data_IF_181967697033
#
_entry.id   IF_181967697033
#
_cell.length_a   1.000
_cell.length_b   1.000
_cell.length_c   1.000
_cell.angle_alpha   90.00
_cell.angle_beta   90.00
_cell.angle_gamma   90.00
#
_symmetry.space_group_name_H-M   'P 1'
#
loop_
_entity.id
_entity.type
_entity.pdbx_description
1 polymer ?
#
# COMPACT_ATOMS: atom_id res chain seq x y z
N UNK A 1 -20.41 -34.82 38.46
CA UNK A 1 -20.78 -33.51 37.94
C UNK A 1 -18.99 -32.93 38.38
N UNK A 2 -18.18 -32.72 37.30
CA UNK A 2 -17.13 -31.97 37.18
C UNK A 2 -16.10 -32.41 37.32
N UNK A 3 -15.50 -32.98 36.51
CA UNK A 3 -14.13 -32.61 36.37
C UNK A 3 -13.72 -33.22 35.17
N UNK A 4 -13.68 -31.64 34.21
CA UNK A 4 -12.85 -31.80 33.30
C UNK A 4 -11.65 -30.89 33.41
N UNK A 5 -10.33 -31.11 34.42
CA UNK A 5 -9.36 -30.61 33.77
C UNK A 5 -8.81 -30.23 32.78
N UNK A 6 -8.39 -29.38 31.99
CA UNK A 6 -7.83 -29.37 30.88
C UNK A 6 -7.45 -28.45 29.70
N UNK A 7 -7.42 -27.42 30.18
CA UNK A 7 -6.85 -26.37 29.63
C UNK A 7 -5.48 -26.53 28.90
N UNK A 8 -5.50 -26.62 27.85
CA UNK A 8 -3.89 -26.90 27.06
C UNK A 8 -4.11 -25.56 26.68
N UNK A 9 -3.15 -24.86 27.67
CA UNK A 9 -2.05 -23.76 27.16
C UNK A 9 -0.82 -23.97 26.12
N UNK A 10 -1.68 -23.87 24.83
CA UNK A 10 -1.43 -24.07 23.55
C UNK A 10 -0.02 -22.59 24.25
N UNK A 11 0.93 -22.82 24.16
CA UNK A 11 1.91 -22.02 24.28
C UNK A 11 2.30 -21.09 22.96
N UNK A 12 1.56 -20.20 22.22
CA UNK A 12 1.40 -19.63 21.31
C UNK A 12 3.10 -19.57 20.80
N UNK A 13 3.64 -19.96 19.82
CA UNK A 13 4.78 -19.34 19.70
C UNK A 13 4.68 -18.19 19.04
N UNK A 14 5.84 -17.24 20.04
CA UNK A 14 5.87 -15.86 19.63
C UNK A 14 5.87 -15.40 18.27
N UNK A 15 6.50 -16.62 17.60
CA UNK A 15 6.76 -16.03 16.05
C UNK A 15 5.55 -15.93 15.17
N UNK A 16 4.33 -17.09 15.93
CA UNK A 16 2.77 -17.58 15.10
C UNK A 16 1.83 -16.45 15.64
N UNK A 17 2.61 -15.74 16.72
CA UNK A 17 1.44 -14.63 17.35
C UNK A 17 1.93 -13.18 16.82
N UNK A 18 3.17 -12.79 16.37
CA UNK A 18 4.03 -11.74 15.46
C UNK A 18 3.22 -12.13 13.96
N UNK A 19 3.53 -12.98 13.25
CA UNK A 19 2.99 -13.31 11.88
C UNK A 19 1.14 -13.15 11.68
N UNK A 20 0.51 -13.16 12.76
CA UNK A 20 -1.02 -13.33 12.55
C UNK A 20 -1.18 -12.02 12.81
N UNK A 21 -0.21 -10.46 13.22
CA UNK A 21 -0.69 -8.99 13.07
C UNK A 21 -0.61 -8.69 11.20
N UNK A 22 -1.90 -8.30 11.10
CA UNK A 22 -2.25 -7.47 9.84
C UNK A 22 -1.03 -6.81 9.96
N UNK A 23 -0.43 -5.97 10.88
CA UNK A 23 -0.20 -4.66 10.63
C UNK A 23 1.96 -5.09 9.98
N UNK A 24 1.87 -6.40 10.37
CA UNK A 24 3.32 -7.25 9.55
C UNK A 24 3.33 -7.21 8.67
N UNK A 25 1.98 -7.61 7.55
CA UNK A 25 1.79 -8.33 6.58
C UNK A 25 2.18 -6.97 5.92
N UNK A 26 2.38 -5.73 5.92
CA UNK A 26 1.98 -4.53 5.12
C UNK A 26 4.16 -4.36 4.71
N UNK A 27 4.39 -4.43 6.21
CA UNK A 27 5.70 -4.13 6.39
C UNK A 27 6.74 -5.07 5.58
N UNK A 28 6.35 -6.57 6.00
CA UNK A 28 7.25 -7.72 5.39
C UNK A 28 6.86 -7.63 3.45
N UNK A 29 5.43 -7.35 2.98
CA UNK A 29 5.30 -6.94 2.32
C UNK A 29 6.12 -6.05 0.90
N UNK A 30 6.33 -4.58 1.99
CA UNK A 30 7.20 -3.68 1.12
C UNK A 30 8.53 -4.07 1.55
N UNK A 31 8.92 -4.99 2.49
CA UNK A 31 11.10 -5.30 2.28
C UNK A 31 11.05 -6.06 1.38
N UNK A 32 9.76 -7.18 0.79
CA UNK A 32 10.15 -7.91 -0.10
C UNK A 32 10.26 -7.55 -1.35
N UNK A 33 9.31 -6.37 -1.47
CA UNK A 33 9.20 -5.94 -3.01
C UNK A 33 10.61 -5.40 -3.20
N UNK A 34 10.67 -4.82 -2.07
CA UNK A 34 12.20 -3.84 -1.93
C UNK A 34 13.47 -4.47 -1.99
N UNK A 35 13.52 -5.56 -1.98
CA UNK A 35 14.56 -6.63 -1.72
C UNK A 35 14.92 -7.27 -3.50
N UNK A 36 13.33 -7.34 -3.53
CA UNK A 36 13.29 -7.93 -5.29
C UNK A 36 13.73 -7.21 -6.03
N UNK A 37 13.52 -5.54 -6.05
CA UNK A 37 13.66 -5.31 -7.22
C UNK A 37 15.13 -4.07 -6.67
N UNK A 38 15.59 -4.29 -5.52
CA UNK A 38 17.12 -4.02 -5.26
C UNK A 38 17.81 -5.66 -6.01
N UNK A 39 17.17 -6.36 -5.60
CA UNK A 39 18.20 -7.85 -6.47
C UNK A 39 18.27 -7.48 -7.98
N UNK A 40 16.90 -7.50 -8.62
CA UNK A 40 16.84 -7.80 -9.98
C UNK A 40 17.70 -6.27 -10.60
N UNK A 41 17.17 -5.05 -10.10
CA UNK A 41 17.23 -3.87 -10.84
C UNK A 41 18.64 -3.00 -10.18
N UNK A 42 19.37 -3.60 -9.07
CA UNK A 42 20.34 -2.71 -8.09
C UNK A 42 21.15 -2.22 -9.08
N UNK A 43 21.59 -3.35 -10.30
CA UNK A 43 22.47 -2.39 -11.78
C UNK A 43 21.72 -1.64 -12.66
N UNK A 44 20.79 -1.52 -12.21
CA UNK A 44 20.14 -0.09 -13.42
C UNK A 44 19.75 0.84 -12.30
N UNK A 45 20.34 1.21 -11.26
CA UNK A 45 20.31 2.20 -10.32
C UNK A 45 19.34 1.99 -9.46
N UNK A 46 18.32 1.28 -9.37
CA UNK A 46 17.38 0.96 -8.06
C UNK A 46 17.52 1.60 -7.17
N UNK A 47 19.07 0.94 -6.26
CA UNK A 47 19.98 1.17 -4.93
C UNK A 47 20.74 2.63 -5.06
N UNK A 48 20.55 3.46 -6.30
CA UNK A 48 21.15 4.21 -6.25
C UNK A 48 20.75 5.67 -5.69
N UNK A 49 21.18 6.71 -5.24
CA UNK A 49 20.36 8.13 -4.62
C UNK A 49 19.60 8.12 -5.38
N UNK A 50 19.77 8.58 -6.53
CA UNK A 50 18.52 9.03 -7.30
C UNK A 50 17.32 7.85 -7.78
N UNK A 51 17.66 6.64 -7.91
CA UNK A 51 16.43 5.53 -7.76
C UNK A 51 15.65 5.65 -6.21
N UNK A 52 16.25 5.95 -5.55
CA UNK A 52 15.89 5.67 -4.08
C UNK A 52 15.37 6.97 -3.87
N UNK A 53 15.71 8.40 -4.43
CA UNK A 53 14.79 9.62 -3.79
C UNK A 53 13.46 9.60 -5.36
N UNK A 54 13.70 8.59 -6.15
CA UNK A 54 12.78 8.46 -7.37
C UNK A 54 11.28 7.98 -6.94
N UNK A 55 11.97 6.59 -5.87
CA UNK A 55 10.66 6.24 -5.72
C UNK A 55 10.23 6.54 -4.16
N UNK A 56 11.08 6.71 -3.48
CA UNK A 56 10.65 7.78 -2.49
C UNK A 56 9.49 9.31 -2.56
N UNK A 57 9.96 9.86 -3.39
CA UNK A 57 8.93 11.06 -3.63
C UNK A 57 7.75 10.44 -3.95
N UNK A 58 7.61 9.72 -4.87
CA UNK A 58 6.04 9.25 -5.43
C UNK A 58 5.65 8.39 -4.31
N UNK A 59 6.16 7.64 -3.32
CA UNK A 59 5.57 6.74 -2.21
C UNK A 59 5.50 8.02 -1.26
N UNK A 60 5.54 8.99 -0.93
CA UNK A 60 5.92 10.15 0.45
C UNK A 60 4.23 10.92 -0.06
N UNK A 61 4.37 11.01 -1.49
CA UNK A 61 3.40 11.82 -1.65
C UNK A 61 1.66 10.84 -1.58
N UNK A 62 2.02 9.39 -2.37
CA UNK A 62 1.03 8.90 -1.82
C UNK A 62 1.07 8.35 -0.07
N UNK A 63 1.79 7.97 0.54
CA UNK A 63 1.68 8.18 1.94
C UNK A 63 0.89 9.63 2.61
N UNK A 64 1.47 10.39 2.57
CA UNK A 64 0.68 11.70 3.22
C UNK A 64 -1.10 11.44 3.12
N UNK A 65 -1.50 11.28 1.74
CA UNK A 65 -2.94 10.76 1.66
C UNK A 65 -3.60 9.37 2.25
N UNK A 66 -2.45 8.20 2.30
CA UNK A 66 -2.90 7.50 2.98
C UNK A 66 -3.21 7.04 4.37
N UNK A 67 -2.31 7.91 4.87
CA UNK A 67 -1.87 8.29 6.70
C UNK A 67 -3.41 8.60 6.93
N UNK A 68 -3.97 9.45 6.76
CA UNK A 68 -5.20 10.47 7.47
C UNK A 68 -6.42 8.89 7.12
N UNK A 69 -6.35 8.36 6.28
CA UNK A 69 -7.14 7.56 5.70
C UNK A 69 -7.59 6.18 6.48
N UNK A 70 -6.03 5.75 6.74
CA UNK A 70 -5.75 4.45 7.57
C UNK A 70 -5.79 4.89 8.75
N UNK A 71 -5.73 6.15 9.55
CA UNK A 71 -6.51 6.80 10.77
C UNK A 71 -7.86 6.56 10.89
N UNK A 72 -8.62 7.12 10.03
CA UNK A 72 -10.03 6.98 9.65
C UNK A 72 -10.59 5.67 9.83
N UNK A 73 -10.28 4.67 9.30
CA UNK A 73 -10.36 3.16 8.97
C UNK A 73 -10.22 2.31 10.50
N UNK A 74 -9.22 2.86 11.11
CA UNK A 74 -8.75 2.44 12.45
C UNK A 74 -10.21 2.94 13.42
N UNK A 75 -10.39 4.19 12.98
CA UNK A 75 -11.65 4.81 14.10
C UNK A 75 -12.79 4.58 14.03
N UNK A 76 -13.34 3.59 12.61
CA UNK A 76 -14.44 2.83 12.30
C UNK A 76 -15.07 3.32 10.95
N UNK A 77 -14.50 4.13 10.35
CA UNK A 77 -14.78 4.94 10.09
C UNK A 77 -14.54 4.76 8.31
N UNK A 78 -15.33 4.23 7.31
CA UNK A 78 -14.66 4.05 5.82
C UNK A 78 -14.62 5.47 5.25
N UNK A 79 -13.16 5.35 4.99
CA UNK A 79 -13.40 6.56 3.98
C UNK A 79 -13.25 6.11 2.57
N UNK A 80 -14.43 6.14 1.76
CA UNK A 80 -14.57 6.17 0.68
C UNK A 80 -14.24 7.00 -0.53
N UNK A 81 -14.76 8.40 0.09
CA UNK A 81 -14.10 9.61 -0.85
C UNK A 81 -12.49 9.42 -1.66
N UNK A 82 -11.96 9.12 -0.50
CA UNK A 82 -10.50 9.75 -1.31
C UNK A 82 -10.10 8.34 -2.34
N UNK A 83 -10.25 7.29 -1.61
CA UNK A 83 -9.98 6.17 -2.75
C UNK A 83 -10.49 5.98 -3.65
N UNK A 84 -11.95 6.45 -4.19
CA UNK A 84 -12.89 6.45 -4.89
C UNK A 84 -12.68 7.43 -6.44
N UNK A 85 -12.49 8.27 -5.67
CA UNK A 85 -12.26 9.95 -6.55
C UNK A 85 -10.63 9.56 -6.86
N UNK A 86 -9.29 8.81 -6.55
CA UNK A 86 -8.22 8.77 -6.49
C UNK A 86 -8.28 7.75 -7.99
N UNK A 87 -8.96 7.01 -7.81
CA UNK A 87 -9.40 5.50 -8.53
C UNK A 87 -9.76 5.93 -9.98
N UNK A 88 -11.03 7.02 -9.99
CA UNK A 88 -11.58 7.25 -10.81
C UNK A 88 -11.13 7.89 -11.83
N UNK A 89 -10.22 9.22 -11.24
CA UNK A 89 -9.64 10.03 -12.02
C UNK A 89 -8.52 9.24 -12.97
N UNK A 90 -7.85 9.37 -11.91
CA UNK A 90 -6.61 7.70 -12.83
C UNK A 90 -7.17 7.17 -13.98
N UNK A 91 -8.44 6.32 -13.59
CA UNK A 91 -8.74 5.90 -14.93
C UNK A 91 -9.36 6.30 -15.98
N UNK A 92 -9.60 7.41 -15.55
CA UNK A 92 -10.37 8.28 -16.86
C UNK A 92 -8.96 8.87 -17.81
N UNK A 93 -8.01 9.92 -16.72
CA UNK A 93 -7.20 10.03 -17.19
C UNK A 93 -6.22 9.21 -18.38
N UNK A 94 -5.79 7.72 -17.75
CA UNK A 94 -5.39 6.66 -18.45
C UNK A 94 -6.37 6.47 -19.69
N UNK A 95 -8.05 6.17 -19.71
CA UNK A 95 -8.37 5.89 -20.65
C UNK A 95 -8.39 7.13 -21.87
N UNK A 96 -8.69 8.38 -21.43
CA UNK A 96 -8.53 9.31 -22.46
C UNK A 96 -7.31 9.89 -23.30
N UNK A 97 -6.09 9.71 -21.86
CA UNK A 97 -4.64 9.70 -22.71
C UNK A 97 -4.56 8.59 -23.75
N UNK A 98 -4.72 7.65 -23.61
CA UNK A 98 -4.13 5.97 -24.51
C UNK A 98 -5.27 5.62 -25.27
N UNK A 99 -6.50 6.00 -24.83
CA UNK A 99 -7.61 5.15 -26.12
C UNK A 99 -8.45 6.17 -27.18
N UNK A 100 -8.44 7.54 -26.42
CA UNK A 100 -9.11 8.63 -26.95
C UNK A 100 -8.09 9.76 -27.96
N UNK A 101 -6.53 9.38 -27.13
CA UNK A 101 -5.89 10.50 -27.76
C UNK A 101 -5.75 12.10 -27.09
N UNK A 102 -6.67 11.98 -26.19
CA UNK A 102 -7.04 13.47 -25.61
C UNK A 102 -5.39 13.71 -25.11
N UNK A 103 -5.06 15.35 -25.19
CA UNK A 103 -3.92 15.91 -24.84
C UNK A 103 -4.39 15.16 -23.11
N UNK A 104 -2.89 15.26 -21.94
CA UNK A 104 -2.99 15.13 -21.03
C UNK A 104 -3.68 16.13 -20.50
N UNK A 105 -3.81 17.49 -20.78
CA UNK A 105 -4.23 18.59 -20.19
C UNK A 105 -5.79 18.64 -20.14
N UNK A 106 -6.55 18.43 -21.42
CA UNK A 106 -7.39 18.15 -21.42
C UNK A 106 -8.14 16.99 -20.42
N UNK A 107 -7.28 16.01 -20.49
CA UNK A 107 -8.13 14.52 -19.51
C UNK A 107 -8.05 15.18 -18.15
N UNK A 108 -7.08 15.65 -17.32
CA UNK A 108 -6.83 16.33 -16.22
C UNK A 108 -8.12 17.37 -15.88
N UNK A 109 -8.62 18.23 -16.83
CA UNK A 109 -9.57 19.24 -16.99
C UNK A 109 -11.08 18.14 -16.41
N UNK A 110 -11.03 16.84 -17.50
CA UNK A 110 -12.01 16.05 -17.63
C UNK A 110 -12.40 15.18 -16.12
N UNK A 111 -11.06 15.07 -15.63
CA UNK A 111 -11.44 14.41 -14.66
C UNK A 111 -11.06 14.69 -13.43
N UNK A 112 -11.52 16.18 -13.25
CA UNK A 112 -11.17 17.03 -12.04
C UNK A 112 -12.90 16.79 -11.60
#
# INVERSE_FOLDING_TARGET
MSTITGGRTLRANPLRRLLVRPELGAVIGSVAVWIFFAIVAGGYGFVSTLGTSSYLSVSAELAIQAVPVALLMIGGEFDLSVGSTVGATGMMIAILTAQYGWSVWAAIVAAL
#
